data_IF_472760274606
#
_entry.id   IF_472760274606
#
_cell.length_a   1.000
_cell.length_b   1.000
_cell.length_c   1.000
_cell.angle_alpha   90.00
_cell.angle_beta   90.00
_cell.angle_gamma   90.00
#
_symmetry.space_group_name_H-M   'P 1'
#
loop_
_entity.id
_entity.type
_entity.pdbx_description
1 polymer ?
#
# COMPACT_ATOMS: atom_id res chain seq x y z
N UNK A 1 3.91 11.90 0.84
CA UNK A 1 3.02 12.56 0.25
C UNK A 1 3.84 13.89 -0.05
N UNK A 2 4.50 14.63 0.80
CA UNK A 2 5.16 15.83 0.96
C UNK A 2 6.27 15.56 0.37
N UNK A 3 7.41 14.48 0.16
CA UNK A 3 8.21 14.08 -0.26
C UNK A 3 8.18 14.31 -2.10
N UNK A 4 6.90 13.64 -2.15
CA UNK A 4 6.18 13.69 -4.08
C UNK A 4 5.81 15.08 -4.21
N UNK A 5 5.09 15.46 -3.19
CA UNK A 5 4.63 16.86 -3.61
C UNK A 5 5.91 17.86 -3.97
N UNK A 6 6.99 18.32 -2.90
CA UNK A 6 7.91 18.95 -2.93
C UNK A 6 8.80 18.27 -4.40
N UNK A 7 9.03 17.39 -4.69
CA UNK A 7 9.04 17.03 -6.19
C UNK A 7 8.62 17.48 -7.13
N UNK A 8 7.33 17.37 -6.91
CA UNK A 8 6.17 17.79 -8.53
C UNK A 8 6.68 19.48 -8.21
N UNK A 9 6.74 20.18 -7.33
CA UNK A 9 7.50 21.79 -6.49
C UNK A 9 8.17 22.09 -7.61
N UNK A 10 9.70 21.06 -7.55
CA UNK A 10 10.71 21.60 -8.52
C UNK A 10 10.33 21.21 -9.99
N UNK A 11 9.39 19.87 -10.38
CA UNK A 11 9.23 20.03 -11.67
C UNK A 11 8.60 21.10 -12.41
N UNK A 12 7.57 21.52 -11.30
CA UNK A 12 6.71 23.09 -12.04
C UNK A 12 7.23 23.91 -12.51
N UNK A 13 8.19 24.50 -11.37
CA UNK A 13 9.00 25.58 -11.48
C UNK A 13 9.61 25.57 -12.63
N UNK A 14 10.55 24.80 -13.06
CA UNK A 14 11.37 24.52 -13.72
C UNK A 14 10.64 24.78 -15.34
N UNK A 15 9.67 24.06 -15.45
CA UNK A 15 8.76 24.14 -16.28
C UNK A 15 8.11 25.44 -16.91
N UNK A 16 7.49 26.27 -15.79
CA UNK A 16 7.12 27.90 -15.60
C UNK A 16 8.15 28.67 -16.48
N UNK A 17 9.81 28.45 -15.76
CA UNK A 17 10.84 29.14 -16.31
C UNK A 17 11.11 28.50 -17.27
N UNK A 18 11.19 28.16 -18.39
CA UNK A 18 11.72 27.51 -19.53
C UNK A 18 12.68 26.31 -19.37
N UNK A 19 12.80 25.74 -18.43
CA UNK A 19 14.06 25.11 -17.80
C UNK A 19 13.56 23.48 -18.74
N UNK A 20 14.00 22.95 -19.44
CA UNK A 20 13.78 22.03 -19.95
C UNK A 20 14.47 20.57 -19.07
N UNK A 21 14.15 19.64 -18.74
CA UNK A 21 14.38 18.58 -18.31
C UNK A 21 15.02 17.94 -19.10
N UNK A 22 16.40 17.55 -18.88
CA UNK A 22 17.07 16.17 -20.02
C UNK A 22 16.31 15.10 -20.01
N UNK A 23 16.25 14.24 -21.01
CA UNK A 23 15.47 13.35 -21.17
C UNK A 23 16.43 12.20 -20.51
N UNK A 24 17.68 11.79 -20.09
CA UNK A 24 18.26 11.20 -19.24
C UNK A 24 17.70 10.79 -17.78
N UNK A 25 16.98 12.46 -17.42
CA UNK A 25 16.30 12.74 -16.03
C UNK A 25 14.82 12.76 -16.27
N UNK A 26 14.41 11.97 -17.00
CA UNK A 26 12.66 12.20 -17.43
C UNK A 26 12.05 10.90 -17.08
N UNK A 27 13.10 9.92 -16.42
CA UNK A 27 12.54 8.73 -15.87
C UNK A 27 12.07 8.70 -14.80
N UNK A 28 11.20 9.67 -13.90
CA UNK A 28 10.56 9.62 -12.79
C UNK A 28 11.92 9.59 -11.60
N UNK A 29 13.40 9.12 -11.77
CA UNK A 29 14.17 8.86 -11.04
C UNK A 29 14.59 10.18 -10.25
N UNK A 30 15.10 10.38 -8.89
CA UNK A 30 15.55 11.42 -8.16
C UNK A 30 17.26 10.84 -7.87
N UNK A 31 17.63 10.39 -9.37
CA UNK A 31 19.10 10.53 -8.60
C UNK A 31 20.12 11.44 -8.10
N UNK A 32 20.72 10.68 -7.54
CA UNK A 32 21.95 12.45 -7.01
C UNK A 32 22.45 12.96 -8.22
N UNK A 33 22.59 12.55 -9.59
CA UNK A 33 23.21 12.99 -10.63
C UNK A 33 21.96 14.00 -10.91
N UNK A 34 20.44 13.78 -10.97
CA UNK A 34 19.82 14.56 -11.53
C UNK A 34 19.41 15.99 -10.39
N UNK A 35 19.81 15.70 -8.96
CA UNK A 35 19.82 16.55 -8.15
C UNK A 35 21.32 17.21 -7.79
N UNK A 36 22.24 16.93 -8.49
CA UNK A 36 23.27 17.75 -8.78
C UNK A 36 22.94 18.81 -9.81
N UNK A 37 22.33 18.31 -11.28
CA UNK A 37 22.56 18.54 -12.29
C UNK A 37 21.53 20.27 -11.88
N UNK A 38 20.24 19.90 -11.04
CA UNK A 38 19.42 21.02 -10.59
C UNK A 38 20.21 22.14 -9.66
N UNK A 39 21.42 21.41 -8.90
CA UNK A 39 22.11 23.00 -8.18
C UNK A 39 23.23 23.78 -9.31
N UNK A 40 23.41 22.75 -10.18
CA UNK A 40 24.62 23.33 -11.46
C UNK A 40 23.68 24.19 -12.32
N UNK A 41 22.80 24.45 -12.20
CA UNK A 41 21.60 25.13 -13.02
C UNK A 41 21.71 26.66 -13.10
N UNK A 42 22.45 27.74 -14.13
CA UNK A 42 22.31 28.34 -14.26
C UNK A 42 21.05 29.49 -14.44
N UNK A 43 20.40 30.14 -13.28
CA UNK A 43 19.56 31.26 -14.05
C UNK A 43 19.83 32.59 -14.25
N UNK A 44 19.26 33.12 -15.01
CA UNK A 44 19.11 35.00 -15.54
C UNK A 44 19.18 35.61 -13.82
N UNK A 45 17.60 34.52 -13.26
CA UNK A 45 17.46 35.70 -12.31
C UNK A 45 17.41 34.73 -10.95
N UNK A 46 18.51 35.90 -10.08
CA UNK A 46 19.03 35.39 -8.46
C UNK A 46 17.67 35.03 -7.53
N UNK A 47 16.42 35.59 -7.63
CA UNK A 47 15.02 35.04 -7.03
C UNK A 47 14.68 33.39 -7.14
N UNK A 48 14.92 33.32 -8.89
CA UNK A 48 15.03 31.66 -9.31
C UNK A 48 15.33 31.10 -8.75
N UNK A 49 16.91 31.16 -8.36
CA UNK A 49 18.21 30.36 -7.37
C UNK A 49 17.78 30.46 -6.08
N UNK A 50 17.37 31.35 -5.50
CA UNK A 50 17.26 31.19 -4.19
C UNK A 50 15.57 30.29 -4.21
N UNK A 51 14.89 30.32 -4.86
CA UNK A 51 13.45 29.35 -4.69
C UNK A 51 13.76 28.07 -4.93
N UNK A 52 14.42 27.85 -6.14
CA UNK A 52 14.93 26.66 -6.19
C UNK A 52 15.96 25.43 -4.86
N UNK A 53 16.48 26.79 -4.26
CA UNK A 53 17.44 26.05 -3.25
C UNK A 53 16.72 25.90 -2.42
N UNK A 54 16.06 26.66 -1.61
CA UNK A 54 14.70 26.67 -0.45
C UNK A 54 13.98 25.00 -1.34
N UNK A 55 13.10 25.09 -2.54
CA UNK A 55 13.07 23.63 -2.88
C UNK A 55 13.80 22.46 -2.57
N UNK A 56 15.03 22.68 -2.95
CA UNK A 56 15.88 21.30 -2.74
C UNK A 56 15.64 20.93 -1.29
N UNK A 57 16.33 22.19 -0.39
CA UNK A 57 16.53 22.27 1.10
C UNK A 57 15.55 21.47 1.38
N UNK A 58 13.99 21.48 1.13
CA UNK A 58 12.29 21.04 2.14
C UNK A 58 12.79 19.89 1.42
N UNK A 59 13.08 19.35 -0.02
CA UNK A 59 13.36 17.95 -0.49
C UNK A 59 14.40 17.07 0.45
N UNK A 60 15.36 17.48 0.75
CA UNK A 60 16.28 17.25 1.05
C UNK A 60 15.72 17.06 2.67
N UNK A 61 15.79 17.77 3.56
CA UNK A 61 15.06 17.61 5.21
C UNK A 61 13.77 16.44 4.86
N UNK A 62 13.00 16.09 4.36
CA UNK A 62 11.52 15.26 3.69
C UNK A 62 12.19 14.21 3.62
N UNK A 63 13.17 14.12 2.88
CA UNK A 63 14.04 12.84 2.32
C UNK A 63 14.47 12.43 3.74
N UNK A 64 15.45 13.10 4.39
CA UNK A 64 16.25 12.82 5.63
C UNK A 64 14.97 12.59 6.80
N UNK A 65 13.65 13.01 7.04
CA UNK A 65 12.73 12.33 8.10
C UNK A 65 12.29 11.17 7.68
N UNK A 66 11.93 10.79 6.36
CA UNK A 66 11.14 9.47 5.65
C UNK A 66 12.56 8.47 6.10
N UNK A 67 13.93 8.90 5.98
CA UNK A 67 15.54 7.79 6.36
C UNK A 67 14.96 7.70 7.90
N UNK A 68 14.99 8.66 8.57
CA UNK A 68 14.89 8.72 10.40
C UNK A 68 13.88 7.56 10.53
N UNK A 69 12.40 7.61 10.05
CA UNK A 69 11.52 6.62 10.51
C UNK A 69 11.44 5.73 10.22
N UNK A 70 12.10 5.22 8.98
CA UNK A 70 12.28 3.99 8.52
C UNK A 70 13.47 3.44 9.51
N UNK A 71 14.19 4.27 9.59
CA UNK A 71 15.22 3.07 11.10
C UNK A 71 14.58 3.33 12.08
N UNK A 72 13.62 4.30 12.66
CA UNK A 72 13.23 4.08 13.84
C UNK A 72 12.10 2.58 13.61
N UNK A 73 11.39 2.78 12.69
CA UNK A 73 10.24 1.37 12.28
C UNK A 73 11.35 0.16 12.61
N UNK A 74 12.53 0.11 11.89
CA UNK A 74 13.47 -1.09 12.04
C UNK A 74 13.93 -1.26 14.19
N UNK A 75 14.19 -0.69 14.28
CA UNK A 75 14.72 -0.63 15.67
C UNK A 75 13.01 -1.28 16.20
N UNK A 76 12.27 -1.07 15.88
CA UNK A 76 10.62 -1.10 16.77
C UNK A 76 10.60 -2.97 16.24
N UNK A 77 10.88 -3.26 15.20
CA UNK A 77 11.39 -4.47 14.68
C UNK A 77 12.00 -5.51 15.34
N UNK A 78 12.97 -5.11 16.23
CA UNK A 78 14.22 -5.79 16.98
C UNK A 78 13.64 -6.06 18.38
N UNK A 79 12.36 -5.47 18.97
CA UNK A 79 11.60 -5.68 19.86
C UNK A 79 10.80 -7.12 20.06
N UNK A 80 10.83 -7.84 20.87
CA UNK A 80 10.12 -9.26 20.75
C UNK A 80 8.81 -9.21 20.40
N UNK A 81 7.64 -8.41 20.84
CA UNK A 81 6.71 -8.82 21.00
C UNK A 81 6.40 -8.46 19.29
N UNK A 82 6.74 -7.47 18.49
CA UNK A 82 6.53 -6.97 16.84
C UNK A 82 7.19 -7.74 16.20
N UNK A 83 8.94 -8.72 16.72
CA UNK A 83 9.57 -9.59 16.06
C UNK A 83 8.92 -10.66 15.50
N UNK A 84 8.04 -11.30 16.45
CA UNK A 84 7.30 -12.74 16.39
C UNK A 84 6.34 -12.85 15.41
N UNK A 85 5.40 -11.26 16.04
CA UNK A 85 4.55 -11.24 15.21
C UNK A 85 4.28 -10.80 13.75
N UNK A 86 5.70 -10.40 13.31
CA UNK A 86 5.27 -9.62 12.03
C UNK A 86 6.64 -10.60 11.32
N UNK A 87 7.45 -11.67 11.60
CA UNK A 87 7.71 -12.59 11.36
C UNK A 87 6.23 -13.70 10.96
N UNK A 88 5.28 -13.87 11.82
CA UNK A 88 4.20 -14.55 11.70
C UNK A 88 3.54 -13.96 10.21
N UNK A 89 3.20 -12.81 10.47
CA UNK A 89 1.90 -11.67 9.20
C UNK A 89 3.36 -12.05 8.14
N UNK A 90 4.14 -11.69 8.24
CA UNK A 90 4.83 -12.64 6.48
C UNK A 90 4.93 -13.35 6.16
N UNK A 91 4.28 -14.58 6.72
CA UNK A 91 4.25 -15.72 5.56
C UNK A 91 3.30 -16.21 5.14
N UNK A 92 2.32 -15.22 5.25
CA UNK A 92 1.19 -14.72 4.76
C UNK A 92 1.89 -14.12 3.40
N UNK A 93 1.11 -14.49 1.53
CA UNK A 93 1.64 -14.69 0.74
C UNK A 93 1.49 -12.91 0.31
N UNK A 94 2.23 -12.48 -0.39
CA UNK A 94 2.02 -10.33 -0.57
C UNK A 94 2.20 -9.62 0.91
N UNK A 95 2.54 -10.02 1.61
CA UNK A 95 2.83 -9.34 3.11
C UNK A 95 4.15 -8.97 3.18
N UNK A 96 4.56 -7.56 3.38
CA UNK A 96 5.63 -7.23 2.93
C UNK A 96 5.82 -6.92 4.31
N UNK A 97 7.12 -6.29 4.81
CA UNK A 97 7.66 -5.58 6.51
C UNK A 97 6.65 -4.65 6.74
N UNK A 98 6.69 -3.59 5.57
CA UNK A 98 5.59 -2.60 5.75
C UNK A 98 4.54 -2.75 6.02
N UNK A 99 3.55 -3.83 5.53
CA UNK A 99 2.43 -4.02 5.87
C UNK A 99 2.19 -4.75 7.24
N UNK A 100 3.30 -5.75 7.32
CA UNK A 100 2.87 -7.10 8.53
C UNK A 100 3.23 -5.20 9.98
N UNK A 101 3.94 -4.76 9.93
CA UNK A 101 3.97 -4.09 11.38
C UNK A 101 3.20 -2.67 11.56
N UNK A 102 2.35 -2.31 10.32
CA UNK A 102 1.54 -1.56 10.07
C UNK A 102 0.50 -2.37 10.68
N UNK A 103 -0.40 -3.27 10.00
CA UNK A 103 -1.37 -3.87 11.28
C UNK A 103 -0.98 -4.39 12.07
N UNK A 104 0.34 -4.96 13.17
CA UNK A 104 0.85 -4.80 13.87
C UNK A 104 -0.04 -3.63 15.28
N UNK A 105 1.06 -2.45 14.44
CA UNK A 105 0.89 -0.83 15.59
C UNK A 105 -0.79 -1.09 14.71
N UNK A 106 -1.65 -0.83 13.51
CA UNK A 106 -3.00 -0.14 14.17
C UNK A 106 -3.92 -1.27 14.18
N UNK A 107 -4.14 -2.30 14.42
CA UNK A 107 -4.91 -3.31 15.24
C UNK A 107 -4.61 -3.67 16.40
N UNK A 108 -3.12 -3.48 16.78
CA UNK A 108 -2.61 -3.90 18.19
C UNK A 108 -3.36 -5.60 18.75
N UNK A 109 -4.39 -5.68 18.85
CA UNK A 109 -4.56 -6.97 19.22
C UNK A 109 -5.78 -7.30 18.14
N UNK A 110 -5.78 -8.69 17.48
CA UNK A 110 -6.90 -9.26 16.98
C UNK A 110 -8.13 -9.19 17.74
N UNK A 111 -8.12 -9.90 18.69
CA UNK A 111 -8.96 -10.73 19.33
C UNK A 111 -10.02 -9.35 19.65
N UNK A 112 -9.87 -7.95 19.57
CA UNK A 112 -10.79 -7.04 20.15
C UNK A 112 -11.95 -7.16 18.26
N UNK A 113 -11.45 -7.94 17.98
CA UNK A 113 -12.88 -7.62 16.33
C UNK A 113 -12.95 -9.50 16.69
N UNK A 114 -14.64 -9.48 17.26
CA UNK A 114 -15.06 -10.30 17.58
C UNK A 114 -15.72 -11.19 16.17
N UNK A 115 -15.64 -10.18 15.27
CA UNK A 115 -15.97 -11.29 13.92
C UNK A 115 -15.06 -10.85 12.91
N UNK A 116 -15.24 -11.59 11.31
CA UNK A 116 -14.26 -11.00 10.41
C UNK A 116 -15.07 -9.64 9.62
N UNK A 117 -16.14 -9.31 10.07
CA UNK A 117 -17.19 -8.38 8.97
C UNK A 117 -16.75 -7.14 10.02
N UNK A 118 -16.63 -7.16 11.63
CA UNK A 118 -15.93 -6.32 12.17
C UNK A 118 -14.88 -5.37 11.67
N UNK A 119 -13.44 -6.14 11.66
CA UNK A 119 -12.43 -6.39 11.19
C UNK A 119 -12.62 -5.35 9.69
N UNK A 120 -13.11 -6.10 8.60
CA UNK A 120 -13.66 -5.73 7.05
C UNK A 120 -13.97 -4.21 7.47
N UNK A 121 -14.98 -3.99 7.97
CA UNK A 121 -15.54 -2.60 8.60
C UNK A 121 -14.49 -1.75 8.86
N UNK A 122 -13.65 -1.79 9.99
CA UNK A 122 -12.63 -1.33 10.32
C UNK A 122 -11.24 -0.94 9.06
N UNK A 123 -10.87 -1.54 8.16
CA UNK A 123 -10.47 -1.84 7.65
C UNK A 123 -11.21 -1.21 6.17
N UNK A 124 -12.09 -0.52 6.44
CA UNK A 124 -13.19 -0.40 5.23
C UNK A 124 -13.47 -1.07 3.72
N UNK A 125 -13.77 -2.41 3.63
CA UNK A 125 -14.22 -3.68 2.96
C UNK A 125 -15.43 -3.34 3.06
N UNK A 126 -16.12 -2.66 3.68
CA UNK A 126 -17.67 -3.35 3.49
C UNK A 126 -18.35 -1.86 2.77
N UNK A 127 -19.30 -2.85 2.35
CA UNK A 127 -20.00 -1.35 1.36
C UNK A 127 -20.64 -0.59 2.19
N UNK A 128 -21.12 0.71 1.68
CA UNK A 128 -22.29 1.46 2.52
C UNK A 128 -23.01 1.05 2.20
N UNK A 129 -24.60 0.77 3.32
CA UNK A 129 -25.47 0.40 3.12
C UNK A 129 -26.38 1.81 3.19
N UNK A 130 -27.31 1.78 2.40
CA UNK A 130 -28.64 2.81 2.03
C UNK A 130 -30.01 2.38 2.05
N UNK A 131 -29.92 1.82 3.06
CA UNK A 131 -31.74 1.13 3.37
C UNK A 131 -32.69 2.06 3.87
N UNK A 132 -33.69 2.33 3.41
CA UNK A 132 -34.92 3.08 3.56
C UNK A 132 -36.31 1.73 3.67
N UNK A 133 -36.56 1.34 4.59
CA UNK A 133 -37.84 0.01 4.92
C UNK A 133 -36.98 -1.17 4.01
N UNK A 134 -38.39 -1.59 3.33
CA UNK A 134 -37.76 -2.87 2.76
C UNK A 134 -36.88 -3.05 1.19
N UNK A 135 -36.34 -2.10 1.05
CA UNK A 135 -35.30 -1.97 -0.40
C UNK A 135 -34.10 -1.66 0.74
N UNK A 136 -32.81 -2.82 0.62
CA UNK A 136 -31.41 -2.75 0.45
C UNK A 136 -30.79 -2.28 -0.54
N UNK A 137 -30.32 -1.35 -0.45
CA UNK A 137 -29.44 -0.42 -1.41
C UNK A 137 -28.46 -0.77 -1.03
N UNK A 138 -27.00 -1.91 -1.57
CA UNK A 138 -25.94 -1.61 -1.25
C UNK A 138 -24.94 -0.42 -2.50
N UNK A 139 -24.58 0.54 -1.37
CA UNK A 139 -23.42 1.72 -2.13
C UNK A 139 -22.42 1.13 -2.33
N UNK A 140 -21.31 2.54 -2.64
CA UNK A 140 -20.12 2.29 -2.92
C UNK A 140 -18.97 1.99 -1.29
N UNK A 141 -18.16 2.03 -1.31
CA UNK A 141 -17.20 1.09 -0.18
C UNK A 141 -17.50 2.57 0.55
N UNK A 142 -17.64 2.43 2.19
CA UNK A 142 -17.28 3.63 3.02
C UNK A 142 -16.17 4.39 3.16
N UNK A 143 -16.54 5.69 3.50
CA UNK A 143 -15.39 6.58 3.46
C UNK A 143 -14.52 6.54 5.04
N UNK A 144 -15.73 6.48 5.68
CA UNK A 144 -15.25 6.07 7.22
C UNK A 144 -14.53 4.91 7.31
N UNK A 145 -13.22 5.03 7.04
CA UNK A 145 -12.33 3.60 7.19
C UNK A 145 -10.35 3.74 6.95
N UNK A 146 -10.24 2.82 7.63
CA UNK A 146 -8.28 3.14 7.75
C UNK A 146 -7.74 3.18 6.17
N UNK A 147 -7.86 4.32 5.71
CA UNK A 147 -7.58 4.54 4.49
C UNK A 147 -5.94 3.71 3.59
N UNK A 148 -5.08 3.53 4.43
CA UNK A 148 -3.91 3.24 4.87
C UNK A 148 -3.67 1.56 4.58
N UNK A 149 -4.73 1.18 5.55
CA UNK A 149 -4.21 -0.43 5.74
C UNK A 149 -5.42 -0.97 4.42
N UNK A 150 -6.38 -0.12 4.10
CA UNK A 150 -6.93 -0.74 2.57
C UNK A 150 -6.24 -1.10 1.26
N UNK A 151 -5.29 0.35 1.04
CA UNK A 151 -4.57 0.69 0.57
C UNK A 151 -3.41 -0.46 0.26
N UNK A 152 -2.78 -0.90 1.26
CA UNK A 152 -1.66 -1.73 1.53
C UNK A 152 -2.04 -2.66 1.15
N UNK A 153 -3.42 -3.45 1.42
CA UNK A 153 -3.95 -4.77 1.29
C UNK A 153 -4.24 -5.10 -0.13
N UNK A 154 -4.50 -4.31 -0.84
CA UNK A 154 -5.44 -3.82 -2.38
C UNK A 154 -3.57 -4.39 -2.76
N UNK A 155 -2.75 -3.35 -2.65
CA UNK A 155 -1.45 -3.84 -3.03
C UNK A 155 -0.78 -5.35 -2.38
N UNK A 156 -0.95 -5.63 -1.61
CA UNK A 156 -0.24 -7.07 -1.20
C UNK A 156 -1.53 -7.93 -1.84
N UNK A 157 -2.51 -7.64 -2.24
CA UNK A 157 -3.67 -8.50 -2.93
C UNK A 157 -2.82 -9.14 -4.37
N UNK A 158 -2.55 -7.91 -4.98
CA UNK A 158 -1.87 -7.78 -6.47
C UNK A 158 -0.67 -8.89 -6.25
N UNK A 159 0.46 -8.80 -5.29
CA UNK A 159 1.65 -9.54 -5.37
C UNK A 159 0.77 -10.81 -4.63
N UNK A 160 -0.17 -11.29 -3.99
CA UNK A 160 -0.45 -12.44 -3.50
C UNK A 160 -1.37 -13.21 -4.53
N UNK A 161 -1.88 -12.51 -5.58
CA UNK A 161 -2.17 -13.41 -6.84
C UNK A 161 -1.24 -14.14 -7.75
N UNK A 162 0.06 -13.83 -7.35
CA UNK A 162 1.21 -14.04 -8.73
C UNK A 162 2.07 -15.17 -7.79
N UNK A 163 1.65 -15.60 -6.23
CA UNK A 163 2.61 -16.26 -5.51
C UNK A 163 1.29 -17.14 -4.57
N UNK A 164 0.09 -16.93 -4.75
CA UNK A 164 -0.55 -18.34 -4.04
C UNK A 164 -1.76 -18.45 -5.14
N UNK A 165 -1.79 -19.87 -5.60
CA UNK A 165 -2.72 -20.56 -6.73
C UNK A 165 -4.04 -20.41 -6.54
N UNK A 166 -4.31 -20.40 -5.52
CA UNK A 166 -5.92 -20.35 -4.53
C UNK A 166 -6.15 -19.02 -5.18
N UNK A 167 -5.45 -18.15 -4.70
CA UNK A 167 -6.00 -16.65 -4.62
C UNK A 167 -6.18 -16.38 -6.08
N UNK A 168 -5.02 -16.89 -6.81
CA UNK A 168 -5.09 -16.66 -8.32
C UNK A 168 -6.28 -17.36 -9.16
N UNK A 169 -6.26 -18.59 -8.99
CA UNK A 169 -7.92 -19.27 -9.32
C UNK A 169 -9.30 -18.12 -8.50
N UNK A 170 -9.08 -18.01 -7.48
CA UNK A 170 -10.10 -17.28 -6.97
C UNK A 170 -10.39 -15.46 -8.13
N UNK A 171 -9.19 -14.64 -8.00
CA UNK A 171 -9.39 -13.94 -9.14
C UNK A 171 -9.51 -13.69 -10.27
N UNK A 172 -9.09 -14.50 -10.98
CA UNK A 172 -9.26 -14.81 -12.85
C UNK A 172 -10.90 -15.05 -12.48
N UNK A 173 -11.54 -15.90 -11.61
CA UNK A 173 -12.80 -16.36 -11.44
C UNK A 173 -13.89 -14.93 -11.25
N UNK A 174 -13.03 -14.66 -10.43
CA UNK A 174 -14.25 -13.01 -10.17
C UNK A 174 -13.67 -12.29 -10.70
N UNK A 175 -12.98 -11.91 -11.74
CA UNK A 175 -12.31 -10.95 -13.02
C UNK A 175 -13.30 -11.00 -13.87
N UNK A 176 -14.02 -12.23 -14.21
CA UNK A 176 -15.03 -12.37 -15.33
C UNK A 176 -16.38 -12.03 -15.16
N UNK A 177 -16.89 -12.55 -13.70
CA UNK A 177 -18.13 -11.63 -13.51
C UNK A 177 -18.07 -10.28 -12.95
N UNK A 178 -17.23 -9.66 -12.11
CA UNK A 178 -16.51 -8.57 -11.61
C UNK A 178 -15.99 -7.42 -11.92
N UNK A 179 -15.30 -7.49 -13.06
CA UNK A 179 -14.17 -6.79 -13.66
C UNK A 179 -13.32 -6.66 -12.93
N UNK A 180 -11.91 -6.34 -12.95
CA UNK A 180 -10.76 -6.66 -12.38
C UNK A 180 -10.66 -6.14 -11.22
N UNK A 181 -11.06 -4.56 -11.12
CA UNK A 181 -11.31 -3.76 -9.90
C UNK A 181 -12.17 -4.50 -8.52
N UNK A 182 -12.80 -4.90 -8.88
CA UNK A 182 -13.87 -5.70 -7.67
C UNK A 182 -13.36 -7.37 -7.60
N UNK A 183 -12.93 -7.52 -8.32
CA UNK A 183 -11.74 -8.91 -8.38
C UNK A 183 -10.49 -8.66 -6.97
N UNK A 184 -9.95 -7.66 -7.49
CA UNK A 184 -8.84 -7.51 -6.17
C UNK A 184 -9.25 -7.15 -5.28
N UNK A 185 -10.34 -6.77 -4.62
CA UNK A 185 -11.10 -5.90 -3.67
C UNK A 185 -11.52 -7.62 -2.91
N UNK A 186 -11.98 -8.00 -3.41
CA UNK A 186 -12.70 -9.33 -3.45
C UNK A 186 -11.26 -10.24 -2.76
N UNK A 187 -10.25 -10.14 -3.69
CA UNK A 187 -9.06 -11.09 -2.94
C UNK A 187 -8.42 -10.12 -1.46
N UNK A 188 -8.35 -8.82 -1.62
CA UNK A 188 -7.67 -8.33 -0.56
C UNK A 188 -9.01 -8.32 0.59
N UNK A 189 -9.72 -8.45 0.71
CA UNK A 189 -11.13 -9.27 1.72
C UNK A 189 -10.54 -10.61 1.93
N UNK A 190 -10.39 -11.84 1.51
CA UNK A 190 -9.71 -13.26 1.22
C UNK A 190 -8.25 -12.97 2.04
N UNK A 191 -7.47 -12.21 1.65
CA UNK A 191 -6.07 -11.62 2.29
C UNK A 191 -6.16 -11.82 3.64
N UNK A 192 -7.24 -10.25 3.78
CA UNK A 192 -7.20 -9.81 5.31
C UNK A 192 -7.52 -11.08 5.80
N UNK A 193 -8.91 -12.48 5.79
CA UNK A 193 -9.31 -13.18 6.48
C UNK A 193 -8.04 -14.34 6.82
N UNK A 194 -7.23 -14.61 5.80
CA UNK A 194 -6.01 -15.85 5.82
C UNK A 194 -4.94 -14.35 7.00
N UNK A 195 -4.62 -13.52 7.14
CA UNK A 195 -4.20 -12.31 8.17
C UNK A 195 -4.80 -12.89 9.61
N UNK A 196 -5.98 -12.36 9.36
CA UNK A 196 -6.32 -12.82 10.82
C UNK A 196 -6.72 -14.14 11.35
N UNK A 197 -6.42 -14.94 10.48
CA UNK A 197 -6.84 -16.25 10.91
C UNK A 197 -4.88 -16.91 11.21
N UNK A 198 -4.06 -16.34 10.84
CA UNK A 198 -2.53 -16.29 11.04
C UNK A 198 -2.23 -15.90 12.20
N UNK A 199 -2.92 -14.66 12.51
CA UNK A 199 -2.60 -13.70 13.65
C UNK A 199 -3.43 -14.31 15.16
N UNK A 200 -4.33 -15.39 14.34
CA UNK A 200 -5.26 -15.89 15.86
C UNK A 200 -4.72 -17.18 16.21
N UNK A 201 -4.33 -17.70 15.60
CA UNK A 201 -3.89 -19.76 15.55
C UNK A 201 -1.94 -19.14 16.11
N UNK A 202 -1.50 -18.29 15.83
CA UNK A 202 -0.08 -17.93 16.27
C UNK A 202 0.86 -19.30 14.99
N UNK A 203 -0.11 -19.83 14.03
CA UNK A 203 0.86 -20.29 13.00
C UNK A 203 1.02 -20.19 11.50
N UNK A 204 2.15 -20.27 11.01
CA UNK A 204 2.70 -19.19 9.56
C UNK A 204 1.73 -19.84 8.64
N UNK A 205 1.28 -19.11 7.93
CA UNK A 205 0.26 -19.42 6.42
C UNK A 205 1.01 -20.16 5.71
N UNK A 206 0.59 -21.28 5.06
CA UNK A 206 0.87 -22.26 3.44
C UNK A 206 0.03 -22.23 2.82
N UNK A 207 0.55 -22.07 1.85
CA UNK A 207 -0.62 -21.69 0.30
C UNK A 207 -1.64 -22.76 0.20
N UNK A 208 -2.34 -22.00 -0.43
CA UNK A 208 -3.51 -23.26 -0.55
C UNK A 208 -3.23 -23.73 -1.53
N UNK A 209 -3.49 -25.12 -1.39
CA UNK A 209 -3.58 -26.51 -2.83
C UNK A 209 -4.68 -26.27 -2.79
N UNK A 210 -4.84 -26.05 -4.51
CA UNK A 210 -5.92 -26.09 -5.66
C UNK A 210 -6.11 -27.42 -5.86
N UNK A 211 -7.24 -27.90 -5.27
CA UNK A 211 -7.81 -29.40 -6.03
C UNK A 211 -7.94 -28.73 -7.57
N UNK A 212 -7.59 -30.15 -7.94
CA UNK A 212 -7.71 -30.34 -9.71
C UNK A 212 -9.21 -30.39 -9.11
N UNK A 213 -10.14 -29.64 -10.46
CA UNK A 213 -11.69 -29.88 -10.31
C UNK A 213 -11.61 -31.24 -11.33
N UNK A 214 -12.23 -32.26 -10.65
CA UNK A 214 -12.57 -33.67 -11.28
C UNK A 214 -12.91 -33.11 -12.38
N UNK A 215 -12.27 -33.53 -13.59
CA UNK A 215 -13.50 -33.52 -14.88
C UNK A 215 -14.23 -34.20 -15.27
N UNK A 216 -15.83 -33.75 -14.97
CA UNK A 216 -16.74 -34.66 -15.14
C UNK A 216 -16.62 -35.00 -16.16
N UNK A 217 -16.07 -35.99 -17.12
CA UNK A 217 -16.39 -36.47 -18.19
C UNK A 217 -17.73 -37.37 -18.27
N UNK A 218 -18.73 -36.52 -18.68
CA UNK A 218 -19.85 -36.92 -19.52
C UNK A 218 -20.31 -38.08 -21.29
#
# INVERSE_FOLDING_TARGET
RELTRSKHRIKSMLYQIGIPIPKEFNNGSWSNKFVQWLKDLNFENSSSRLTLNHYLQAMQSLHQEKQNALKDIRQLLKQEHYFNLVKLLRSVCGVGQMTAITLATEIVDMKRFRTFDTLNCFVGFCPNEYSSGEKQRKGRMTFRQHKRLRSLLIEDAWIAIRHDPALSLCFHQSKIKLGERRAIIKIARKLLSRIRAVWLSGTPYETGIVALAKVKNN
#
